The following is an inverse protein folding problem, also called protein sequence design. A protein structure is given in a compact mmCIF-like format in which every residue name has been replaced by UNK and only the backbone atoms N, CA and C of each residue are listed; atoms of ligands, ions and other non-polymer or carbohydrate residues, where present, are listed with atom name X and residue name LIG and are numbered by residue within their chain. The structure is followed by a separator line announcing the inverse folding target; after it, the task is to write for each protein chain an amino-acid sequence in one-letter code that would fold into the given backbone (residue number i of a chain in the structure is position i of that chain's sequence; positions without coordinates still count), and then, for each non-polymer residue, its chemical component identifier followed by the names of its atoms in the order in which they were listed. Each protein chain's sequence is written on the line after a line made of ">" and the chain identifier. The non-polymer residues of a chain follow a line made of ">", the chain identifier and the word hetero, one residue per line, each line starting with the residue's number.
data_IF_081094123284
#
_entry.id   IF_081094123284
#
_cell.length_a   1.000
_cell.length_b   1.000
_cell.length_c   1.000
_cell.angle_alpha   90.00
_cell.angle_beta   90.00
_cell.angle_gamma   90.00
#
_symmetry.space_group_name_H-M   'P 1'
#
loop_
_entity.id
_entity.type
_entity.pdbx_description
1 polymer ?
#
# COMPACT_ATOMS: atom_id res chain seq x y z
N UNK A 1 -11.98 -17.28 11.98
CA UNK A 1 -10.97 -16.12 11.12
C UNK A 1 -11.94 -15.46 10.04
N UNK A 2 -12.89 -15.26 9.36
CA UNK A 2 -13.49 -14.81 8.38
C UNK A 2 -14.34 -13.34 9.77
N UNK A 3 -15.04 -13.72 10.44
CA UNK A 3 -15.83 -13.39 11.52
C UNK A 3 -14.66 -12.22 12.29
N UNK A 4 -12.86 -12.99 12.17
CA UNK A 4 -12.62 -12.05 13.48
C UNK A 4 -11.76 -11.15 12.37
N UNK A 5 -11.70 -11.27 10.74
CA UNK A 5 -11.00 -10.01 10.54
C UNK A 5 -12.31 -8.79 10.24
N UNK A 6 -12.83 -9.19 9.47
CA UNK A 6 -14.70 -8.71 9.84
C UNK A 6 -14.52 -7.72 10.94
N UNK A 7 -14.50 -8.17 12.41
CA UNK A 7 -14.72 -7.44 13.93
C UNK A 7 -13.52 -6.61 13.70
N UNK A 8 -12.40 -7.03 13.25
CA UNK A 8 -11.05 -5.76 13.14
C UNK A 8 -11.37 -4.72 12.31
N UNK A 9 -11.83 -4.91 11.07
CA UNK A 9 -11.82 -4.19 10.17
C UNK A 9 -12.87 -3.14 10.70
N UNK A 10 -14.17 -3.25 11.26
CA UNK A 10 -15.18 -2.30 12.05
C UNK A 10 -14.32 -1.67 13.02
N UNK A 11 -13.64 -2.10 14.16
CA UNK A 11 -13.16 -1.69 15.16
C UNK A 11 -12.10 -0.63 14.49
N UNK A 12 -11.28 -0.58 13.43
CA UNK A 12 -10.45 0.06 12.40
C UNK A 12 -11.25 1.42 12.18
N UNK A 13 -12.27 1.23 11.00
CA UNK A 13 -13.09 1.60 10.74
C UNK A 13 -13.73 3.07 12.19
N UNK A 14 -14.01 2.46 12.94
CA UNK A 14 -14.77 2.80 14.20
C UNK A 14 -13.67 4.93 13.64
N UNK A 15 -14.49 5.78 13.90
CA UNK A 15 -14.10 7.57 14.13
C UNK A 15 -13.14 7.60 14.97
N UNK A 16 -13.17 6.95 16.67
CA UNK A 16 -12.48 7.24 17.55
C UNK A 16 -11.08 6.53 17.72
N UNK A 17 -10.96 5.44 16.48
CA UNK A 17 -9.76 4.84 16.25
C UNK A 17 -8.61 5.65 15.45
N UNK A 18 -8.76 7.18 15.11
CA UNK A 18 -7.43 7.70 14.18
C UNK A 18 -6.58 7.98 15.10
N UNK A 19 -6.36 7.66 16.39
CA UNK A 19 -5.41 8.04 17.23
C UNK A 19 -4.59 6.12 16.80
N UNK A 20 -5.49 5.54 17.18
CA UNK A 20 -4.86 4.24 17.45
C UNK A 20 -4.67 3.35 15.52
N UNK A 21 -4.55 4.57 14.50
CA UNK A 21 -4.37 4.43 13.09
C UNK A 21 -2.57 4.86 13.18
N UNK A 22 -2.74 6.15 13.75
CA UNK A 22 -1.65 6.62 13.99
C UNK A 22 -0.72 6.02 14.62
N UNK A 23 -1.16 5.54 15.67
CA UNK A 23 -0.02 4.91 16.31
C UNK A 23 0.25 3.39 15.34
N UNK A 24 -0.53 2.56 14.81
CA UNK A 24 -0.09 2.22 13.88
C UNK A 24 1.01 2.05 12.99
N UNK A 25 0.54 3.44 12.51
CA UNK A 25 1.27 3.88 11.21
C UNK A 25 2.95 4.27 11.15
N UNK A 26 2.55 4.44 13.11
CA UNK A 26 3.86 5.07 13.72
C UNK A 26 4.89 3.47 13.57
N UNK A 27 4.24 2.57 13.93
CA UNK A 27 4.82 1.32 14.51
C UNK A 27 5.04 0.74 13.46
N UNK A 28 4.44 0.72 12.14
CA UNK A 28 4.84 0.46 10.70
C UNK A 28 6.08 1.05 10.15
N UNK A 29 6.03 2.24 10.61
CA UNK A 29 7.66 2.91 9.43
C UNK A 29 8.63 2.63 10.11
N UNK A 30 8.97 1.51 10.65
CA UNK A 30 10.79 1.23 11.33
C UNK A 30 10.27 -0.77 10.15
N UNK A 31 9.60 -1.12 10.00
CA UNK A 31 9.45 -2.59 9.15
C UNK A 31 9.81 -1.72 7.66
N UNK A 32 10.99 -1.86 7.66
CA UNK A 32 11.91 -1.98 6.25
C UNK A 32 12.14 -3.63 5.28
N UNK A 33 12.47 -3.87 4.05
CA UNK A 33 13.55 -4.85 3.81
C UNK A 33 14.64 -4.82 3.56
N UNK A 34 14.70 -6.26 3.18
CA UNK A 34 16.34 -6.11 3.23
C UNK A 34 16.86 -5.67 2.17
N UNK A 35 18.08 -4.54 2.23
CA UNK A 35 19.08 -3.90 1.32
C UNK A 35 19.13 -4.80 0.30
N UNK A 36 19.09 -4.20 -1.32
CA UNK A 36 19.56 -5.30 -2.25
C UNK A 36 20.04 -4.07 -3.18
N UNK A 37 21.43 -4.61 -3.93
CA UNK A 37 21.71 -3.92 -4.76
C UNK A 37 21.43 -3.68 -6.15
N UNK A 38 21.32 -2.27 -6.87
CA UNK A 38 20.93 -1.90 -7.95
C UNK A 38 21.22 -3.01 -8.92
N UNK A 39 22.68 -3.70 -8.90
CA UNK A 39 22.89 -4.65 -9.97
C UNK A 39 22.33 -6.40 -9.83
N UNK A 40 21.47 -6.55 -8.58
CA UNK A 40 21.20 -7.58 -8.19
C UNK A 40 19.17 -7.74 -8.76
N UNK A 41 19.16 -6.40 -8.60
CA UNK A 41 17.65 -5.67 -9.17
C UNK A 41 17.50 -5.41 -10.34
N UNK A 42 18.50 -5.12 -11.06
CA UNK A 42 18.49 -4.93 -12.86
C UNK A 42 18.27 -6.55 -13.24
N UNK A 43 19.14 -8.17 -13.00
CA UNK A 43 19.28 -9.08 -12.98
C UNK A 43 18.37 -9.85 -13.11
N UNK A 44 17.06 -9.35 -11.83
CA UNK A 44 16.19 -9.81 -11.79
C UNK A 44 15.03 -9.59 -12.88
N UNK A 45 14.74 -7.95 -12.69
CA UNK A 45 14.04 -7.53 -13.70
C UNK A 45 14.35 -7.97 -15.37
N UNK A 46 15.91 -8.22 -15.65
CA UNK A 46 15.75 -8.82 -16.79
C UNK A 46 15.14 -10.37 -16.89
N UNK A 47 15.53 -11.41 -16.15
CA UNK A 47 15.07 -12.12 -16.23
C UNK A 47 13.23 -12.05 -16.36
N UNK A 48 13.23 -11.17 -15.65
CA UNK A 48 11.73 -11.34 -15.72
C UNK A 48 10.34 -10.99 -17.25
N UNK A 49 11.74 -10.31 -17.87
CA UNK A 49 11.17 -9.66 -19.38
C UNK A 49 11.72 -10.32 -20.71
N UNK A 50 10.91 -10.75 -21.28
CA UNK A 50 11.31 -11.75 -22.03
C UNK A 50 12.17 -11.67 -23.49
N UNK A 51 11.30 -10.24 -24.13
CA UNK A 51 11.16 -9.96 -25.17
C UNK A 51 12.56 -8.42 -25.14
N UNK A 52 12.63 -7.57 -24.35
CA UNK A 52 13.86 -7.14 -24.31
C UNK A 52 14.60 -6.46 -22.97
N UNK A 53 16.09 -6.66 -23.11
CA UNK A 53 16.69 -6.18 -21.80
C UNK A 53 16.06 -4.42 -21.23
N UNK A 54 15.93 -4.38 -20.04
CA UNK A 54 15.61 -3.11 -19.65
C UNK A 54 16.84 -2.44 -19.52
N UNK A 55 16.75 -0.94 -20.65
CA UNK A 55 18.76 -0.14 -20.39
C UNK A 55 18.62 0.00 -18.25
N UNK A 56 19.94 0.33 -18.14
CA UNK A 56 20.21 1.10 -16.91
C UNK A 56 19.16 2.05 -16.36
N UNK A 57 19.64 2.79 -17.08
CA UNK A 57 18.97 4.63 -17.12
C UNK A 57 16.96 4.12 -16.96
N UNK A 58 16.68 3.68 -17.69
CA UNK A 58 15.37 2.44 -17.58
C UNK A 58 14.95 2.33 -15.78
N UNK A 59 15.94 1.64 -15.13
CA UNK A 59 15.51 1.07 -13.90
C UNK A 59 15.86 1.97 -12.81
N UNK A 60 16.86 2.28 -12.93
CA UNK A 60 17.56 3.71 -12.13
C UNK A 60 16.40 4.98 -12.02
N UNK A 61 15.61 5.25 -13.47
CA UNK A 61 14.43 6.09 -13.38
C UNK A 61 13.59 5.60 -12.43
N UNK A 62 13.24 4.31 -12.46
CA UNK A 62 12.12 3.96 -12.22
C UNK A 62 12.40 3.53 -10.37
N UNK A 63 13.17 3.22 -10.40
CA UNK A 63 13.85 3.20 -8.88
C UNK A 63 13.79 4.53 -8.04
N UNK A 64 14.33 5.72 -8.79
CA UNK A 64 14.06 7.49 -8.26
C UNK A 64 12.78 7.51 -8.23
N UNK A 65 11.60 7.44 -8.74
CA UNK A 65 10.29 7.55 -9.07
C UNK A 65 9.58 6.59 -7.94
N UNK A 66 9.83 5.62 -7.44
CA UNK A 66 9.77 4.50 -6.12
C UNK A 66 10.06 5.24 -5.12
N UNK A 67 11.16 5.81 -4.99
CA UNK A 67 11.53 6.90 -3.76
C UNK A 67 11.34 7.67 -3.59
N UNK A 68 10.81 8.75 -4.65
CA UNK A 68 9.89 9.56 -4.68
C UNK A 68 8.56 9.70 -4.03
N UNK A 69 8.16 8.01 -4.65
CA UNK A 69 6.96 7.67 -3.65
C UNK A 69 7.08 7.34 -2.39
N UNK A 70 7.90 7.12 -2.06
CA UNK A 70 8.49 6.58 0.01
C UNK A 70 7.86 4.97 -0.62
N UNK A 71 8.03 4.44 -1.90
CA UNK A 71 8.10 2.93 -1.27
C UNK A 71 9.12 2.22 -1.16
N UNK A 72 10.23 2.76 -1.43
CA UNK A 72 11.66 2.82 -1.60
C UNK A 72 12.41 3.27 -0.89
N UNK A 73 13.40 2.88 0.09
CA UNK A 73 14.91 3.97 0.37
C UNK A 73 15.76 3.81 -0.38
N UNK A 74 16.56 4.21 -1.16
CA UNK A 74 17.55 3.93 -1.48
C UNK A 74 19.15 4.88 -0.33
N UNK A 75 19.78 4.17 0.33
CA UNK A 75 20.75 4.16 0.96
C UNK A 75 22.00 3.52 0.60
N UNK A 76 23.19 4.34 0.68
CA UNK A 76 24.47 3.42 0.52
C UNK A 76 24.40 2.78 -0.67
N UNK A 77 23.85 2.96 -2.14
CA UNK A 77 23.93 2.29 -2.70
C UNK A 77 22.65 1.13 -3.09
N UNK A 78 22.09 1.14 -2.19
CA UNK A 78 21.04 0.00 -2.21
C UNK A 78 19.50 0.21 -2.03
N UNK A 79 18.96 -0.19 -2.61
CA UNK A 79 17.44 -0.24 -2.62
C UNK A 79 16.88 -1.04 -1.32
N UNK A 80 15.84 -0.51 -0.39
CA UNK A 80 15.17 -1.33 0.47
C UNK A 80 13.32 -1.12 0.43
N UNK A 81 12.78 -2.02 0.41
CA UNK A 81 11.46 -1.30 0.16
C UNK A 81 10.88 -0.98 1.66
N UNK A 82 10.19 -0.12 1.45
CA UNK A 82 9.52 0.71 2.81
C UNK A 82 7.71 -0.45 3.16
N UNK A 83 8.08 -1.46 3.97
CA UNK A 83 6.85 -2.28 3.69
C UNK A 83 6.05 -1.45 4.03
N UNK A 84 6.53 -0.99 5.51
CA UNK A 84 5.37 -0.55 6.45
C UNK A 84 4.86 0.85 5.74
N UNK A 85 5.59 2.02 4.79
CA UNK A 85 4.39 2.35 4.06
C UNK A 85 3.91 1.74 3.01
N UNK A 86 3.84 0.79 2.77
CA UNK A 86 3.00 0.20 1.52
C UNK A 86 1.97 -0.37 2.05
N UNK A 87 2.37 -0.95 3.37
CA UNK A 87 0.97 -1.31 4.16
C UNK A 87 0.05 -0.43 4.98
N UNK A 88 0.38 0.72 5.15
CA UNK A 88 0.00 1.70 5.38
C UNK A 88 -1.11 2.36 4.23
N UNK A 89 -0.81 2.83 3.22
CA UNK A 89 -1.13 3.17 1.68
C UNK A 89 -2.43 1.98 1.30
N UNK A 90 -1.77 0.40 1.48
CA UNK A 90 -3.24 -0.32 1.30
C UNK A 90 -4.03 -0.50 2.42
N UNK A 91 -3.81 -0.47 3.67
CA UNK A 91 -4.61 -0.18 4.69
C UNK A 91 -5.86 1.18 4.22
N UNK A 92 -5.18 2.37 4.39
CA UNK A 92 -5.97 3.38 4.14
C UNK A 92 -7.14 2.96 2.91
N UNK A 93 -6.59 2.39 1.74
CA UNK A 93 -7.24 2.85 0.42
C UNK A 93 -8.38 1.56 0.89
N UNK A 94 -7.85 0.37 1.43
CA UNK A 94 -8.86 -0.56 1.97
C UNK A 94 -10.00 0.31 2.70
N UNK A 95 -10.15 1.08 4.17
CA UNK A 95 -10.63 1.22 4.60
C UNK A 95 -11.22 3.09 3.78
N UNK A 96 -10.88 3.13 3.18
CA UNK A 96 -11.68 4.48 2.09
C UNK A 96 -12.49 3.72 1.26
N UNK A 97 -11.97 2.33 0.52
CA UNK A 97 -13.10 1.69 -0.62
C UNK A 97 -14.37 1.28 0.50
N UNK A 98 -14.33 0.52 1.67
CA UNK A 98 -15.32 0.31 2.71
C UNK A 98 -16.23 1.81 3.02
N UNK A 99 -15.73 2.42 3.65
CA UNK A 99 -16.65 3.88 3.42
C UNK A 99 -17.59 4.08 2.59
N UNK A 100 -17.08 4.23 0.88
CA UNK A 100 -17.71 4.31 0.04
C UNK A 100 -18.50 3.25 0.03
N UNK A 101 -18.13 2.28 0.17
CA UNK A 101 -19.40 1.32 -0.37
C UNK A 101 -20.58 2.00 0.91
N UNK A 102 -20.37 1.60 1.91
CA UNK A 102 -20.96 2.04 2.97
C UNK A 102 -22.49 3.07 2.28
N UNK A 103 -21.62 4.31 1.95
CA UNK A 103 -22.18 5.75 1.34
C UNK A 103 -22.78 5.09 0.21
N UNK A 104 -22.75 4.29 -0.13
CA UNK A 104 -23.46 3.59 -1.79
C UNK A 104 -24.47 2.84 -1.66
N UNK A 105 -24.02 2.18 -0.26
CA UNK A 105 -25.75 1.17 -0.20
C UNK A 105 -26.55 2.17 0.87
N UNK A 106 -26.46 2.98 1.70
CA UNK A 106 -26.92 4.07 2.15
C UNK A 106 -27.90 4.98 0.87
N UNK A 107 -27.16 4.70 -0.11
CA UNK A 107 -27.51 5.45 -1.41
C UNK A 107 -28.73 4.42 -1.72
N UNK A 108 -28.38 3.54 -2.24
CA UNK A 108 -29.39 3.06 -2.51
C UNK A 108 -31.03 2.18 -1.59
N UNK A 109 -30.52 2.38 -0.64
CA UNK A 109 -31.40 2.31 0.25
C UNK A 109 -32.92 3.35 0.31
N UNK A 110 -32.36 4.41 0.08
CA UNK A 110 -32.98 5.73 -0.04
C UNK A 110 -33.41 5.68 -1.06
N UNK A 111 -32.73 5.41 -2.36
CA UNK A 111 -33.82 5.42 -3.66
C UNK A 111 -34.76 4.55 -3.58
N UNK A 112 -34.56 3.12 -2.95
CA UNK A 112 -35.76 2.17 -2.92
C UNK A 112 -36.65 2.61 -2.46
N UNK A 113 -36.72 3.33 -1.14
CA UNK A 113 -37.68 3.60 -0.18
C UNK A 113 -38.42 4.93 -1.13
N UNK A 114 -38.10 5.62 -2.06
CA UNK A 114 -38.76 6.76 -2.89
C UNK A 114 -39.85 6.57 -3.87
N UNK A 115 -39.23 4.95 -4.79
CA UNK A 115 -39.80 4.20 -5.62
C UNK A 115 -40.97 3.25 -4.89
N UNK A 116 -41.67 3.68 -3.03
CA UNK A 116 -42.29 2.57 -2.78
C UNK A 116 -43.49 3.65 -2.56
#
# INVERSE_FOLDING_TARGET
>A
MTTDLELTFAKLMNPRMSAGLMVLNSLLGDLKGTPVEPRTVRKTVDSLVDKRKVSKQSITNAARRLEEANIINRKESKYTVNYGYLISVLLNTVLEMTNKIDDLEDEIIALKSVER
#
